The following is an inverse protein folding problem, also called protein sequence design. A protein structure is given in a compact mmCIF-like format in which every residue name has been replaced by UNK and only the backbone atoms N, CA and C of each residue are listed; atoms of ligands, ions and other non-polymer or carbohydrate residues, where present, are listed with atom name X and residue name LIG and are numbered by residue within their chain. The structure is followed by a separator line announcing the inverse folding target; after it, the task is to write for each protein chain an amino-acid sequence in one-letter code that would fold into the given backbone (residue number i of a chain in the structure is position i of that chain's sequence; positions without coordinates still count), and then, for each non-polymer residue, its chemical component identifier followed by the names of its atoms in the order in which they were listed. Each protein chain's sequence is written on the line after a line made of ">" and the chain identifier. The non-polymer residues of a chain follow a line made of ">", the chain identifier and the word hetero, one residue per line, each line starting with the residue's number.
data_IF_636009830723
#
_entry.id   IF_636009830723
#
_cell.length_a   1.000
_cell.length_b   1.000
_cell.length_c   1.000
_cell.angle_alpha   90.00
_cell.angle_beta   90.00
_cell.angle_gamma   90.00
#
_symmetry.space_group_name_H-M   'P 1'
#
loop_
_entity.id
_entity.type
_entity.pdbx_description
1 polymer ?
#
# COMPACT_ATOMS: atom_id res chain seq x y z
N UNK A 1 37.78 19.03 -20.19
CA UNK A 1 36.89 18.40 -19.18
C UNK A 1 36.16 16.73 -19.98
N UNK A 2 36.39 16.03 -18.99
CA UNK A 2 35.46 14.70 -19.81
C UNK A 2 33.88 14.88 -19.56
N UNK A 3 33.27 14.05 -20.07
CA UNK A 3 31.70 14.23 -19.83
C UNK A 3 31.25 13.86 -18.95
N UNK A 4 31.77 13.29 -17.40
CA UNK A 4 31.84 13.05 -15.91
C UNK A 4 31.39 14.74 -15.45
N UNK A 5 32.15 15.69 -16.08
CA UNK A 5 32.59 17.03 -15.78
C UNK A 5 31.14 17.68 -16.25
N UNK A 6 30.85 17.40 -17.29
CA UNK A 6 29.51 18.55 -18.17
C UNK A 6 28.19 18.17 -17.22
N UNK A 7 28.46 17.05 -16.44
CA UNK A 7 26.80 16.43 -16.06
C UNK A 7 26.86 16.45 -14.61
N UNK A 8 28.32 16.86 -13.39
CA UNK A 8 28.84 16.90 -11.89
C UNK A 8 27.70 18.11 -11.44
N UNK A 9 27.59 18.71 -12.28
CA UNK A 9 26.77 20.36 -12.24
C UNK A 9 25.14 19.61 -11.93
N UNK A 10 24.68 19.23 -12.89
CA UNK A 10 23.18 18.49 -12.94
C UNK A 10 23.39 17.74 -11.44
N UNK A 11 24.23 16.60 -11.48
CA UNK A 11 24.20 15.62 -10.70
C UNK A 11 23.87 16.20 -9.68
N UNK A 12 24.88 17.06 -8.81
CA UNK A 12 24.57 17.59 -7.36
C UNK A 12 23.16 17.99 -7.51
N UNK A 13 22.83 18.53 -8.24
CA UNK A 13 21.48 19.58 -8.26
C UNK A 13 20.48 18.69 -8.07
N UNK A 14 20.60 17.53 -8.32
CA UNK A 14 19.37 16.06 -8.46
C UNK A 14 19.72 15.45 -6.70
N UNK A 15 21.13 15.36 -6.34
CA UNK A 15 20.96 14.94 -5.52
C UNK A 15 20.64 15.87 -4.33
N UNK A 16 20.87 17.15 -4.16
CA UNK A 16 20.50 18.20 -2.98
C UNK A 16 18.74 18.06 -3.30
N UNK A 17 18.34 18.33 -4.13
CA UNK A 17 16.72 17.84 -4.47
C UNK A 17 16.07 16.88 -3.52
N UNK A 18 16.84 15.89 -4.02
CA UNK A 18 16.66 14.45 -3.50
C UNK A 18 16.85 14.35 -1.96
N UNK A 19 18.17 15.39 -1.36
CA UNK A 19 18.13 14.90 0.28
C UNK A 19 17.30 15.91 0.64
N UNK A 20 16.38 16.78 0.34
CA UNK A 20 15.60 18.02 0.96
C UNK A 20 14.56 17.58 1.73
N UNK A 21 15.31 17.89 2.90
CA UNK A 21 13.84 17.47 4.37
C UNK A 21 12.45 18.23 3.44
N UNK A 22 11.54 17.10 3.74
CA UNK A 22 9.96 17.49 3.51
C UNK A 22 9.18 17.85 4.55
N UNK A 23 9.64 17.28 5.41
CA UNK A 23 8.88 16.99 6.66
C UNK A 23 9.48 16.03 8.11
N UNK A 24 8.63 15.42 9.19
CA UNK A 24 9.21 14.86 10.42
C UNK A 24 7.63 14.27 10.30
N UNK A 25 8.29 13.31 10.93
CA UNK A 25 7.53 11.82 11.51
C UNK A 25 7.89 11.60 12.66
N UNK A 26 6.94 11.43 14.11
CA UNK A 26 7.21 11.43 15.36
C UNK A 26 8.68 9.99 15.57
N UNK A 27 8.39 9.25 14.89
CA UNK A 27 9.68 8.61 14.77
C UNK A 27 9.70 7.63 13.19
N UNK A 28 10.77 7.13 13.46
CA UNK A 28 11.14 6.77 11.94
C UNK A 28 10.18 5.21 11.70
N UNK A 29 9.58 4.94 10.48
CA UNK A 29 8.88 3.95 10.32
C UNK A 29 9.33 2.90 9.10
N UNK A 30 10.37 2.32 9.14
CA UNK A 30 11.13 1.52 8.61
C UNK A 30 10.67 -0.27 8.21
N UNK A 31 11.35 -0.91 7.01
CA UNK A 31 9.99 -2.21 6.73
C UNK A 31 10.94 -2.84 7.63
N UNK A 32 10.19 -3.84 7.71
CA UNK A 32 10.51 -5.09 8.34
C UNK A 32 10.00 -6.79 7.65
N UNK A 33 10.78 -7.56 7.94
CA UNK A 33 10.23 -8.98 7.69
C UNK A 33 8.53 -9.08 6.69
N UNK A 34 9.04 -9.36 5.86
CA UNK A 34 7.62 -9.33 4.43
C UNK A 34 6.07 -9.95 5.19
N UNK A 35 6.70 -11.29 5.72
CA UNK A 35 5.72 -12.13 5.89
C UNK A 35 4.85 -11.58 7.47
N UNK A 36 6.01 -10.92 8.37
CA UNK A 36 5.51 -10.53 9.67
C UNK A 36 4.52 -8.87 9.32
N UNK A 37 5.10 -8.31 8.13
CA UNK A 37 4.40 -7.32 7.83
C UNK A 37 3.34 -7.76 7.63
N UNK A 38 2.84 -8.64 6.76
CA UNK A 38 1.56 -9.14 6.17
C UNK A 38 0.78 -9.77 7.36
N UNK A 39 1.40 -10.31 8.13
CA UNK A 39 0.55 -11.00 9.00
C UNK A 39 0.23 -10.21 10.60
N UNK A 40 0.90 -9.07 10.71
CA UNK A 40 1.03 -8.07 11.63
C UNK A 40 0.74 -6.67 11.51
N UNK A 41 0.67 -6.16 10.38
CA UNK A 41 0.53 -4.84 9.77
C UNK A 41 1.85 -4.05 9.37
N UNK A 42 1.73 -2.89 8.77
CA UNK A 42 3.08 -2.49 8.33
C UNK A 42 2.60 -0.89 8.99
N UNK A 43 3.28 -0.14 9.71
CA UNK A 43 3.58 1.29 9.61
C UNK A 43 3.73 2.11 8.51
N UNK A 44 4.20 1.60 7.66
CA UNK A 44 4.58 2.26 6.22
C UNK A 44 3.25 2.18 5.60
N UNK A 45 2.16 0.95 5.25
CA UNK A 45 1.05 0.74 5.14
C UNK A 45 0.17 1.37 5.48
N UNK A 46 0.10 1.32 6.77
CA UNK A 46 -0.92 2.63 7.58
C UNK A 46 -1.04 4.03 7.00
N UNK A 47 0.74 4.29 7.39
CA UNK A 47 0.97 5.57 7.11
C UNK A 47 0.34 5.74 5.49
N UNK A 48 0.65 5.03 4.16
CA UNK A 48 -0.05 5.11 3.24
C UNK A 48 -1.42 5.30 3.17
N UNK A 49 -2.02 4.22 3.61
CA UNK A 49 -3.17 4.55 3.36
C UNK A 49 -4.24 5.25 4.02
N UNK A 50 -3.76 6.07 5.07
CA UNK A 50 -3.71 7.43 5.73
C UNK A 50 -3.94 8.54 4.62
N UNK A 51 -2.58 8.47 3.90
CA UNK A 51 -2.40 9.67 2.76
C UNK A 51 -3.42 9.62 2.28
N UNK A 52 -3.84 8.23 1.51
CA UNK A 52 -5.01 7.96 0.50
C UNK A 52 -6.26 8.46 1.09
N UNK A 53 -6.65 8.08 2.03
CA UNK A 53 -8.18 8.39 2.35
C UNK A 53 -8.43 10.07 2.79
N UNK A 54 -7.18 10.48 3.04
CA UNK A 54 -7.23 12.47 3.21
C UNK A 54 -7.59 12.85 2.21
N UNK A 55 -6.53 12.42 0.95
CA UNK A 55 -6.97 12.86 -0.40
C UNK A 55 -8.27 12.48 -1.34
N UNK A 56 -8.16 11.17 -1.10
CA UNK A 56 -9.35 10.52 -1.72
C UNK A 56 -10.77 10.87 -0.84
N UNK A 57 -10.99 11.06 0.20
CA UNK A 57 -12.25 10.86 1.27
C UNK A 57 -13.04 9.70 1.00
N UNK A 58 -12.36 8.61 0.79
CA UNK A 58 -12.91 7.24 0.69
C UNK A 58 -13.15 7.08 2.42
N UNK A 59 -14.25 6.26 2.08
CA UNK A 59 -14.39 4.99 3.58
C UNK A 59 -13.57 3.98 4.10
N UNK A 60 -12.92 3.33 2.70
CA UNK A 60 -11.66 2.39 2.77
C UNK A 60 -10.92 3.11 1.75
N UNK A 61 -9.26 2.01 2.04
CA UNK A 61 -8.38 2.41 1.74
C UNK A 61 -7.21 1.30 1.34
N UNK A 62 -6.81 0.11 -0.34
CA UNK A 62 -5.89 -0.40 0.02
C UNK A 62 -4.69 0.09 -1.14
N UNK A 63 -3.53 -0.38 0.02
CA UNK A 63 -2.43 -0.03 -0.48
C UNK A 63 -1.32 -1.47 -0.66
N UNK A 64 -0.72 -1.61 -1.76
CA UNK A 64 0.66 -2.72 -1.97
C UNK A 64 1.65 -1.98 -1.76
N UNK A 65 2.71 -2.54 -1.32
CA UNK A 65 4.40 -2.07 -0.90
C UNK A 65 5.05 -3.00 -2.17
N UNK A 66 5.84 -2.18 -2.53
CA UNK A 66 6.80 -2.27 -3.78
C UNK A 66 7.90 -3.71 -2.78
N UNK A 67 8.30 -4.18 -3.80
CA UNK A 67 9.44 -5.93 -3.43
C UNK A 67 10.35 -5.21 -2.82
N UNK A 68 10.68 -4.28 -2.86
CA UNK A 68 12.31 -3.63 -2.00
C UNK A 68 10.98 -2.08 -1.75
N UNK A 69 11.37 -1.36 -0.41
CA UNK A 69 11.59 -0.10 0.11
C UNK A 69 11.91 0.16 1.10
N UNK A 70 12.46 1.56 1.33
CA UNK A 70 13.23 1.99 2.00
C UNK A 70 12.51 2.87 3.62
N UNK A 71 11.52 2.83 3.48
CA UNK A 71 10.50 3.36 4.74
C UNK A 71 10.81 4.91 4.89
N UNK A 72 10.36 5.23 5.90
CA UNK A 72 10.66 6.87 6.30
C UNK A 72 11.09 6.81 7.72
N UNK A 73 12.57 7.72 7.63
CA UNK A 73 12.86 7.94 8.38
C UNK A 73 12.25 8.94 9.46
N UNK A 74 12.99 9.54 10.08
CA UNK A 74 12.15 11.11 11.44
C UNK A 74 12.12 11.97 10.79
N UNK A 75 13.14 11.99 10.04
CA UNK A 75 13.35 13.37 9.22
C UNK A 75 13.40 12.77 7.93
N UNK A 76 11.99 13.10 7.38
CA UNK A 76 12.08 12.41 5.39
C UNK A 76 12.51 13.46 4.52
N UNK A 77 13.08 12.96 3.75
CA UNK A 77 13.27 13.75 2.38
C UNK A 77 12.43 13.08 0.88
N UNK A 78 12.61 13.70 0.26
CA UNK A 78 12.27 13.60 -1.09
C UNK A 78 12.80 11.86 -1.70
N UNK A 79 14.16 11.25 -1.04
CA UNK A 79 14.62 10.35 -1.47
C UNK A 79 14.16 9.21 -0.63
N UNK A 80 13.68 9.36 0.65
CA UNK A 80 12.88 8.51 1.12
C UNK A 80 11.57 7.98 0.33
N UNK A 81 10.40 9.08 0.25
CA UNK A 81 9.26 8.99 -0.48
C UNK A 81 9.56 8.40 -2.18
N UNK A 82 10.48 8.44 -2.72
CA UNK A 82 10.47 7.99 -4.44
C UNK A 82 11.27 6.45 -4.08
N UNK A 83 11.94 6.08 -2.94
CA UNK A 83 12.64 4.93 -2.57
C UNK A 83 11.48 3.93 -1.92
N UNK A 84 10.34 4.89 -0.99
CA UNK A 84 9.40 3.98 -0.44
C UNK A 84 8.39 3.50 -1.33
N UNK A 85 7.64 4.59 -2.21
CA UNK A 85 6.71 4.51 -3.53
C UNK A 85 7.67 4.67 -4.51
N UNK A 86 8.19 3.98 -5.39
CA UNK A 86 8.45 3.63 -6.80
C UNK A 86 7.71 3.65 -7.93
N UNK A 87 6.38 3.82 -7.30
CA UNK A 87 5.36 3.76 -8.50
C UNK A 87 4.54 4.83 -9.30
N UNK A 88 4.78 4.98 -10.32
CA UNK A 88 4.12 6.34 -10.78
C UNK A 88 2.36 5.98 -10.96
N UNK A 89 1.89 5.66 -9.63
CA UNK A 89 0.38 5.17 -9.63
C UNK A 89 0.05 6.64 -9.11
N UNK A 90 -0.69 6.80 -9.88
CA UNK A 90 -2.40 7.87 -9.72
C UNK A 90 -3.93 7.01 -8.70
N UNK A 91 -4.59 7.26 -8.17
CA UNK A 91 -5.44 6.99 -7.38
C UNK A 91 -7.15 7.04 -8.03
N UNK A 92 -7.37 6.11 -7.75
CA UNK A 92 -8.66 6.17 -8.29
C UNK A 92 -9.65 5.09 -6.35
N UNK A 93 -10.93 6.12 -6.77
CA UNK A 93 -12.03 5.77 -5.63
C UNK A 93 -13.05 4.89 -6.58
N UNK A 94 -13.34 3.36 -6.03
CA UNK A 94 -14.49 2.49 -6.51
C UNK A 94 -16.00 2.45 -5.77
N UNK A 95 -16.55 2.06 -5.75
CA UNK A 95 -17.64 1.66 -5.12
C UNK A 95 -17.84 0.04 -5.21
N UNK A 96 -17.35 -0.37 -3.87
CA UNK A 96 -17.55 -1.73 -3.47
C UNK A 96 -18.68 -2.36 -2.31
N UNK A 97 -18.80 -3.35 -2.85
CA UNK A 97 -19.79 -4.64 -2.07
C UNK A 97 -18.71 -5.23 -0.68
N UNK A 98 -19.51 -5.28 0.05
CA UNK A 98 -19.23 -6.49 1.27
C UNK A 98 -18.75 -7.88 0.85
N UNK A 99 -19.26 -8.26 -0.29
CA UNK A 99 -18.73 -9.63 -0.93
C UNK A 99 -17.90 -9.53 -1.35
N UNK A 100 -17.73 -7.82 -2.71
CA UNK A 100 -16.37 -8.07 -3.17
C UNK A 100 -15.06 -7.74 -2.56
N UNK A 101 -15.49 -6.51 -1.24
CA UNK A 101 -14.65 -6.39 -0.42
C UNK A 101 -13.84 -7.84 0.05
N UNK A 102 -14.33 -8.43 0.65
CA UNK A 102 -14.11 -10.05 1.29
C UNK A 102 -13.23 -10.64 0.50
N UNK A 103 -13.92 -10.66 -1.41
CA UNK A 103 -12.89 -11.20 -2.33
C UNK A 103 -11.73 -10.62 -2.59
N UNK A 104 -11.66 -9.46 -2.42
CA UNK A 104 -10.61 -9.22 -2.58
C UNK A 104 -9.23 -9.19 -1.76
N UNK A 105 -9.91 -9.33 0.16
CA UNK A 105 -9.10 -9.29 0.82
C UNK A 105 -8.49 -11.09 1.02
N UNK A 106 -9.31 -11.76 0.40
CA UNK A 106 -9.05 -13.31 0.44
C UNK A 106 -7.86 -13.57 -0.66
N UNK A 107 -8.00 -12.78 -1.94
CA UNK A 107 -7.14 -12.77 -2.88
C UNK A 107 -5.30 -12.36 -1.93
N UNK A 108 -5.46 -11.20 -1.37
CA UNK A 108 -4.54 -10.98 -0.51
C UNK A 108 -4.13 -11.80 0.25
N UNK A 109 -4.85 -12.67 1.42
CA UNK A 109 -4.42 -13.71 2.23
C UNK A 109 -4.10 -14.55 1.36
N UNK A 110 -4.48 -15.27 0.04
CA UNK A 110 -3.17 -16.17 -0.41
C UNK A 110 -1.95 -16.26 -0.63
N UNK A 111 -1.36 -14.85 -0.17
CA UNK A 111 -0.02 -14.21 -0.01
C UNK A 111 0.88 -15.50 1.12
N UNK A 112 -0.56 -16.05 2.33
CA UNK A 112 0.23 -17.43 3.19
C UNK A 112 0.30 -18.72 2.49
N UNK A 113 1.61 -19.24 3.16
CA UNK A 113 1.43 -20.60 3.26
C UNK A 113 2.51 -21.45 4.21
N UNK A 114 2.60 -21.99 4.43
CA UNK A 114 3.45 -23.09 5.54
C UNK A 114 4.81 -23.45 4.83
N UNK A 115 5.63 -23.76 5.23
CA UNK A 115 6.99 -24.46 4.95
C UNK A 115 6.86 -25.92 5.70
N UNK A 116 8.05 -26.62 5.35
CA UNK A 116 8.72 -27.92 5.34
C UNK A 116 8.21 -27.72 7.14
N UNK A 117 8.87 -27.02 8.12
CA UNK A 117 8.99 -26.77 9.00
C UNK A 117 7.68 -26.64 10.20
N UNK A 118 6.25 -26.18 9.39
CA UNK A 118 5.41 -25.66 10.17
C UNK A 118 5.07 -24.22 10.35
N UNK A 119 6.24 -23.05 9.56
CA UNK A 119 6.07 -21.76 10.18
C UNK A 119 4.94 -21.28 8.70
N UNK A 120 4.39 -19.94 8.96
CA UNK A 120 4.07 -19.17 8.14
C UNK A 120 5.06 -18.69 7.03
N UNK A 121 5.37 -18.90 5.84
CA UNK A 121 6.06 -18.20 4.81
C UNK A 121 5.48 -17.02 4.00
N UNK A 122 5.76 -16.97 2.67
CA UNK A 122 5.23 -16.35 1.18
C UNK A 122 4.69 -17.47 0.33
N UNK A 123 3.34 -17.64 0.34
CA UNK A 123 3.37 -18.10 -1.44
C UNK A 123 3.92 -18.36 -2.46
N UNK A 124 4.23 -19.65 -2.75
CA UNK A 124 5.14 -19.83 -4.05
C UNK A 124 4.65 -18.93 -5.56
N UNK A 125 3.16 -18.73 -5.12
CA UNK A 125 2.11 -17.98 -6.01
C UNK A 125 2.62 -16.46 -6.11
N UNK A 126 3.05 -16.00 -5.24
CA UNK A 126 4.14 -14.54 -5.03
C UNK A 126 5.06 -14.93 -5.43
N UNK A 127 6.20 -16.08 -5.12
CA UNK A 127 7.74 -15.48 -5.28
C UNK A 127 7.84 -16.25 -6.85
N UNK A 128 6.83 -17.52 -7.89
CA UNK A 128 7.17 -17.79 -9.06
C UNK A 128 6.32 -17.47 -9.88
N UNK A 129 6.74 -17.52 -11.14
CA UNK A 129 8.19 -17.36 -11.91
C UNK A 129 8.57 -15.87 -11.09
N UNK A 130 8.15 -14.39 -10.97
CA UNK A 130 8.72 -13.55 -10.09
C UNK A 130 8.32 -13.15 -9.00
N UNK A 131 9.06 -12.54 -8.35
CA UNK A 131 8.83 -12.25 -6.88
C UNK A 131 7.69 -10.83 -6.96
N UNK A 132 6.62 -10.90 -6.20
CA UNK A 132 5.52 -10.18 -6.82
C UNK A 132 5.18 -9.30 -4.97
N UNK A 133 5.33 -9.26 -3.79
CA UNK A 133 5.48 -9.07 -2.40
C UNK A 133 4.16 -7.91 -2.93
N UNK A 134 4.20 -7.39 -4.08
CA UNK A 134 3.88 -5.73 -4.49
C UNK A 134 2.14 -6.10 -4.43
N UNK A 135 1.92 -7.68 -4.78
CA UNK A 135 0.39 -8.29 -4.98
C UNK A 135 -0.25 -8.46 -3.68
N UNK A 136 0.57 -8.45 -2.53
CA UNK A 136 -0.01 -8.36 -1.32
C UNK A 136 -0.43 -6.62 -0.70
N UNK A 137 -2.08 -6.53 -0.73
CA UNK A 137 -2.66 -5.45 -0.38
C UNK A 137 -2.98 -5.28 0.94
N UNK A 138 -2.53 -4.12 2.06
CA UNK A 138 -3.00 -3.87 3.15
C UNK A 138 -4.59 -2.67 3.22
N UNK A 139 -5.06 -3.11 3.75
CA UNK A 139 -6.37 -2.54 4.22
C UNK A 139 -6.81 -1.50 5.32
N UNK A 140 -7.45 -0.58 5.04
CA UNK A 140 -7.34 0.09 5.98
C UNK A 140 -9.06 0.52 6.06
N UNK A 141 -9.39 1.04 7.04
CA UNK A 141 -11.17 1.38 7.27
C UNK A 141 -12.24 0.31 7.74
N UNK A 142 -11.33 -0.63 7.57
CA UNK A 142 -12.07 -1.73 8.36
C UNK A 142 -11.46 -3.23 9.35
N UNK A 143 -11.91 -3.46 10.30
CA UNK A 143 -11.28 -4.42 11.36
C UNK A 143 -11.39 -5.96 10.75
N UNK A 144 -10.06 -6.71 10.63
CA UNK A 144 -10.76 -7.96 10.51
C UNK A 144 -9.45 -8.74 10.88
N UNK A 145 -9.24 -9.91 11.05
CA UNK A 145 -8.19 -10.91 11.19
C UNK A 145 -7.85 -11.94 9.77
N UNK A 146 -6.18 -11.93 10.08
CA UNK A 146 -6.00 -13.27 8.51
C UNK A 146 -6.00 -14.58 9.91
N UNK A 147 -6.62 -15.39 9.35
CA UNK A 147 -6.00 -16.71 9.56
C UNK A 147 -5.49 -17.80 8.95
N UNK A 148 -3.90 -18.13 8.67
CA UNK A 148 -3.62 -18.63 7.69
C UNK A 148 -3.81 -20.30 7.50
N UNK A 149 -4.07 -20.80 8.78
CA UNK A 149 -4.58 -22.17 8.72
C UNK A 149 -6.00 -22.46 8.11
N UNK A 150 -6.44 -21.56 7.70
CA UNK A 150 -7.95 -21.85 6.76
C UNK A 150 -7.62 -22.40 5.71
N UNK A 151 -8.44 -22.92 4.86
CA UNK A 151 -8.23 -22.69 3.72
C UNK A 151 -8.40 -21.59 2.10
N UNK A 152 -7.76 -22.01 1.25
CA UNK A 152 -7.65 -20.56 1.04
C UNK A 152 -8.61 -20.30 0.36
N UNK A 153 -9.01 -18.88 0.41
CA UNK A 153 -10.78 -18.22 0.20
C UNK A 153 -11.33 -18.32 1.31
N UNK A 154 -10.79 -18.61 2.72
CA UNK A 154 -11.55 -18.50 3.90
C UNK A 154 -10.98 -17.90 5.39
N UNK A 155 -9.78 -17.12 4.83
CA UNK A 155 -8.92 -16.97 5.81
C UNK A 155 -8.98 -15.58 6.51
N UNK A 156 -9.89 -14.54 5.70
CA UNK A 156 -10.59 -13.55 6.55
C UNK A 156 -11.60 -13.97 7.57
N UNK A 157 -11.34 -13.40 8.80
CA UNK A 157 -12.52 -13.68 9.75
C UNK A 157 -12.88 -12.74 10.79
N UNK A 158 -13.77 -12.20 10.86
CA UNK A 158 -14.57 -11.09 11.93
C UNK A 158 -14.80 -9.45 10.95
N UNK A 159 -14.78 -9.48 9.45
CA UNK A 159 -14.76 -8.67 8.78
C UNK A 159 -15.69 -7.53 9.11
N UNK A 160 -15.39 -6.32 9.75
CA UNK A 160 -16.49 -5.59 10.12
C UNK A 160 -15.88 -3.79 10.19
N UNK A 161 -16.82 -2.76 10.43
CA UNK A 161 -16.73 -1.99 10.34
C UNK A 161 -17.12 -1.16 11.25
N UNK A 162 -16.53 -0.25 12.13
CA UNK A 162 -17.24 0.40 13.24
C UNK A 162 -17.51 -0.60 14.16
N UNK A 163 -17.37 -1.58 14.71
CA UNK A 163 -17.81 -2.56 15.63
C UNK A 163 -18.63 -3.20 14.95
N UNK A 164 -19.38 -3.11 13.70
CA UNK A 164 -20.42 -3.85 12.61
C UNK A 164 -19.67 -4.59 11.87
N UNK A 165 -20.58 -5.88 12.09
CA UNK A 165 -20.34 -6.74 10.58
C UNK A 165 -20.56 -6.52 9.37
N UNK A 166 -19.66 -6.54 8.41
CA UNK A 166 -19.58 -6.41 6.81
C UNK A 166 -20.49 -7.24 6.66
N UNK A 167 -21.63 -7.22 5.65
CA UNK A 167 -22.74 -8.04 5.21
C UNK A 167 -22.60 -7.85 3.81
N UNK A 168 -22.61 -8.73 2.63
CA UNK A 168 -22.43 -9.09 1.63
C UNK A 168 -22.68 -7.58 0.69
N UNK A 169 -24.35 -7.18 1.03
CA UNK A 169 -24.78 -6.35 0.35
C UNK A 169 -24.04 -4.85 0.60
N UNK A 170 -23.36 -4.60 1.57
CA UNK A 170 -22.71 -3.12 2.03
C UNK A 170 -22.19 -2.54 0.92
N UNK A 171 -22.66 -1.33 0.90
CA UNK A 171 -21.52 -0.83 0.21
C UNK A 171 -20.77 -0.16 0.84
N UNK A 172 -19.77 0.53 0.40
CA UNK A 172 -18.59 1.40 0.71
C UNK A 172 -17.77 2.01 -0.79
N UNK A 173 -17.05 2.78 -0.27
CA UNK A 173 -16.07 3.38 -1.47
C UNK A 173 -14.72 3.29 -0.92
N UNK A 174 -13.92 2.85 -1.85
CA UNK A 174 -12.66 2.15 -1.60
C UNK A 174 -11.95 2.80 -2.73
N UNK A 175 -10.70 3.33 -2.21
CA UNK A 175 -9.32 4.39 -2.07
C UNK A 175 -8.12 3.15 -2.98
N UNK A 176 -7.75 3.36 -4.29
CA UNK A 176 -6.62 2.24 -4.17
C UNK A 176 -6.13 2.78 -5.64
N UNK A 177 -4.75 2.10 -6.07
CA UNK A 177 -4.15 2.94 -7.12
C UNK A 177 -4.78 2.30 -8.11
N UNK A 178 -4.36 2.76 -9.12
CA UNK A 178 -5.03 2.96 -10.89
C UNK A 178 -4.48 1.00 -11.36
N UNK A 179 -3.09 0.96 -10.71
CA UNK A 179 -2.99 -0.08 -12.05
C UNK A 179 -3.25 -1.68 -11.21
N UNK A 180 -3.84 -1.29 -9.46
CA UNK A 180 -4.72 -2.57 -8.88
C UNK A 180 -6.13 -2.31 -9.39
N UNK A 181 -6.90 -1.44 -9.39
CA UNK A 181 -7.99 -0.92 -10.28
C UNK A 181 -8.08 -1.52 -11.54
N UNK A 182 -6.87 -1.62 -12.47
CA UNK A 182 -7.72 -2.50 -13.63
C UNK A 182 -7.48 -3.97 -13.19
N UNK A 183 -7.23 -4.53 -12.15
CA UNK A 183 -7.45 -5.56 -11.86
C UNK A 183 -5.75 -6.28 -12.35
N UNK A 184 -5.04 -6.12 -11.93
CA UNK A 184 -3.79 -6.18 -11.94
C UNK A 184 -3.44 -6.94 -10.94
N UNK A 185 -2.50 -8.21 -11.03
CA UNK A 185 -2.00 -9.25 -9.57
C UNK A 185 -3.22 -9.99 -9.47
N UNK A 186 -4.15 -10.32 -10.29
CA UNK A 186 -5.02 -11.24 -9.91
C UNK A 186 -6.41 -10.40 -8.95
N UNK A 187 -6.68 -9.28 -8.91
CA UNK A 187 -7.77 -8.25 -8.13
C UNK A 187 -8.56 -8.20 -9.77
N UNK A 188 -9.38 -8.99 -10.25
CA UNK A 188 -10.60 -8.78 -11.31
C UNK A 188 -11.77 -8.14 -10.77
N UNK A 189 -11.81 -9.02 -9.49
CA UNK A 189 -13.27 -8.26 -9.11
C UNK A 189 -13.18 -6.54 -9.01
N UNK A 190 -11.96 -5.78 -9.05
CA UNK A 190 -11.70 -4.22 -9.29
C UNK A 190 -12.49 -4.14 -10.26
N UNK A 191 -12.20 -4.58 -11.54
CA UNK A 191 -12.89 -4.12 -13.04
C UNK A 191 -14.35 -4.28 -13.21
N UNK A 192 -14.89 -4.84 -12.45
CA UNK A 192 -17.08 -4.86 -12.28
C UNK A 192 -16.98 -3.65 -10.66
N UNK A 193 -16.23 -3.30 -10.15
CA UNK A 193 -16.64 -1.91 -9.02
C UNK A 193 -16.58 -0.63 -9.74
N UNK A 194 -17.46 0.13 -10.01
CA UNK A 194 -18.09 0.79 -10.07
C UNK A 194 -16.85 2.43 -10.08
N UNK A 195 -16.52 3.00 -10.89
CA UNK A 195 -15.77 4.13 -10.43
C UNK A 195 -16.31 5.21 -10.00
N UNK A 196 -15.95 5.90 -9.10
CA UNK A 196 -16.87 7.13 -8.52
C UNK A 196 -15.65 8.19 -8.50
N UNK A 197 -14.56 8.35 -8.83
CA UNK A 197 -13.61 9.54 -9.08
C UNK A 197 -12.21 9.24 -9.13
N UNK A 198 -11.40 9.44 -9.90
CA UNK A 198 -10.42 9.69 -10.29
C UNK A 198 -9.16 10.70 -9.48
N UNK A 199 -8.12 10.65 -9.23
CA UNK A 199 -7.47 11.37 -8.68
C UNK A 199 -5.90 11.33 -9.37
N UNK A 200 -5.65 11.95 -10.57
CA UNK A 200 -5.08 12.29 -11.60
C UNK A 200 -3.49 13.19 -11.16
N UNK A 201 -3.39 12.60 -10.04
CA UNK A 201 -2.18 12.93 -8.96
C UNK A 201 -0.83 11.81 -8.59
N UNK A 202 0.37 11.51 -9.05
CA UNK A 202 0.92 10.76 -8.46
C UNK A 202 1.03 10.86 -6.99
N UNK A 203 1.34 9.23 -6.56
CA UNK A 203 1.02 9.10 -4.86
C UNK A 203 2.37 9.69 -4.12
N UNK A 204 3.08 9.38 -5.66
CA UNK A 204 4.33 10.22 -4.83
C UNK A 204 4.37 11.82 -4.23
N UNK A 205 3.77 12.67 -5.18
CA UNK A 205 3.46 14.28 -4.95
C UNK A 205 2.19 14.29 -4.29
N UNK A 206 1.47 13.08 -3.76
CA UNK A 206 0.33 13.23 -2.91
C UNK A 206 0.65 13.02 -1.43
N UNK A 207 1.90 12.21 -1.16
CA UNK A 207 2.60 11.55 -0.05
C UNK A 207 2.75 13.65 0.40
N UNK A 208 4.47 14.18 -1.27
CA UNK A 208 4.75 15.45 -0.59
C UNK A 208 4.08 16.46 -0.40
N UNK A 209 2.74 16.31 -1.05
CA UNK A 209 1.57 17.25 -0.41
C UNK A 209 1.00 17.09 0.81
N UNK A 210 0.50 16.13 1.75
CA UNK A 210 0.16 15.46 2.76
C UNK A 210 1.47 16.13 3.81
N UNK A 211 2.81 15.80 3.23
CA UNK A 211 4.17 16.38 4.31
C UNK A 211 4.06 18.16 4.05
N UNK A 212 3.44 19.03 3.40
CA UNK A 212 3.55 20.19 3.02
C UNK A 212 1.99 21.17 4.54
N UNK A 213 1.07 19.93 3.89
CA UNK A 213 -0.28 20.16 4.77
C UNK A 213 0.08 19.82 5.87
N UNK A 214 1.23 18.66 6.51
CA UNK A 214 1.22 18.26 7.67
C UNK A 214 3.19 18.21 8.01
N UNK A 215 3.68 19.06 8.73
CA UNK A 215 4.67 19.34 8.26
C UNK A 215 5.44 18.58 9.88
N UNK A 216 4.82 18.29 10.43
CA UNK A 216 5.47 17.36 11.55
C UNK A 216 4.04 16.31 11.84
N UNK A 217 4.14 14.79 11.51
CA UNK A 217 3.34 13.82 11.59
C UNK A 217 3.36 13.11 12.95
N UNK A 218 2.33 12.51 13.89
CA UNK A 218 2.59 11.84 14.90
C UNK A 218 2.04 10.65 13.98
N UNK A 219 3.10 9.01 14.46
CA UNK A 219 3.05 7.85 13.62
C UNK A 219 3.36 7.33 15.13
#
# INVERSE_FOLDING_TARGET
>A
AGLADKYRSTENSVQAWLNQPIGHLSRAIMPEEKVKMALYGSPIADFLNRIQLHFSGAMLSSVGLANEIAGFRSEVSTRDIIATYPYPNTLVVCEITGKQLKTVMERSAEYFAYDKDGNVCVSDSFLIPKVEHYNYDYYMGVDFTINPENPVGSRIEGLSRNGKPVLDGDKFTLCLNNYRYSGAGGYDVYTECPLVKEINVEMVELIMDYFHEYPYIKV
#
